data_IF_097660301776
#
_entry.id   IF_097660301776
#
_cell.length_a   1.000
_cell.length_b   1.000
_cell.length_c   1.000
_cell.angle_alpha   90.00
_cell.angle_beta   90.00
_cell.angle_gamma   90.00
#
_symmetry.space_group_name_H-M   'P 1'
#
loop_
_entity.id
_entity.type
_entity.pdbx_description
1 polymer ?
#
# COMPACT_ATOMS: atom_id res chain seq x y z
N UNK A 1 -19.16 -10.78 -9.73
CA UNK A 1 -17.27 -10.38 -8.64
C UNK A 1 -18.13 -9.39 -8.01
N UNK A 2 -17.54 -9.05 -6.61
CA UNK A 2 -18.10 -8.63 -5.63
C UNK A 2 -18.54 -7.19 -5.75
N UNK A 3 -17.90 -6.33 -6.72
CA UNK A 3 -17.99 -5.12 -7.31
C UNK A 3 -20.27 -4.90 -7.88
N UNK A 4 -20.51 -6.67 -8.25
CA UNK A 4 -21.67 -6.03 -8.73
C UNK A 4 -22.83 -6.07 -8.10
N UNK A 5 -22.62 -7.19 -6.71
CA UNK A 5 -23.23 -7.33 -5.56
C UNK A 5 -23.75 -6.09 -4.70
N UNK A 6 -22.56 -5.23 -4.72
CA UNK A 6 -22.99 -4.06 -3.99
C UNK A 6 -23.62 -2.79 -4.87
N UNK A 7 -23.62 -2.67 -6.21
CA UNK A 7 -24.21 -1.97 -7.27
C UNK A 7 -25.72 -2.18 -6.98
N UNK A 8 -25.79 -3.79 -7.00
CA UNK A 8 -27.36 -3.99 -7.05
C UNK A 8 -28.25 -3.75 -6.10
N UNK A 9 -27.61 -3.81 -4.63
CA UNK A 9 -28.03 -3.36 -3.33
C UNK A 9 -28.91 -1.80 -3.52
N UNK A 10 -27.89 -0.87 -4.32
CA UNK A 10 -27.86 0.63 -4.29
C UNK A 10 -29.27 0.47 -5.62
N UNK A 11 -28.85 0.10 -6.33
CA UNK A 11 -30.35 -0.02 -7.57
C UNK A 11 -31.55 -0.23 -7.26
N UNK A 12 -31.41 -1.17 -6.22
CA UNK A 12 -32.83 -2.03 -5.51
C UNK A 12 -33.56 -1.04 -4.60
N UNK A 13 -32.64 -0.13 -3.83
CA UNK A 13 -33.24 0.74 -2.47
C UNK A 13 -32.97 1.96 -3.58
N UNK A 14 -32.99 2.73 -4.96
CA UNK A 14 -32.66 3.70 -5.30
C UNK A 14 -34.87 3.43 -6.12
N UNK A 15 -34.82 1.79 -6.74
CA UNK A 15 -35.73 1.61 -7.34
C UNK A 15 -37.10 1.28 -6.12
N UNK A 16 -37.20 0.70 -5.03
CA UNK A 16 -37.89 1.23 -3.84
C UNK A 16 -38.23 2.09 -3.52
N UNK A 17 -37.40 3.35 -3.35
CA UNK A 17 -37.45 4.89 -3.22
C UNK A 17 -38.76 5.17 -4.12
N UNK A 18 -38.48 5.04 -5.40
CA UNK A 18 -39.25 5.09 -6.64
C UNK A 18 -40.43 4.82 -7.11
N UNK A 19 -40.84 3.45 -6.10
CA UNK A 19 -42.37 2.61 -6.32
C UNK A 19 -41.85 1.95 -6.72
N UNK A 20 -40.80 1.63 -7.92
CA UNK A 20 -40.96 0.63 -8.89
C UNK A 20 -40.38 -1.18 -7.90
N UNK A 21 -40.08 -1.09 -6.92
CA UNK A 21 -39.82 -2.25 -6.55
C UNK A 21 -40.65 -2.39 -4.93
N UNK A 22 -41.26 -3.18 -4.58
CA UNK A 22 -41.58 -3.04 -3.36
C UNK A 22 -41.08 -4.75 -2.74
N UNK A 23 -40.43 -4.75 -1.11
CA UNK A 23 -40.05 -5.70 -0.23
C UNK A 23 -41.23 -6.38 0.09
N UNK A 24 -41.46 -7.03 0.13
CA UNK A 24 -42.65 -8.68 0.55
C UNK A 24 -42.11 -8.69 1.98
N UNK A 25 -41.91 -7.78 3.17
CA UNK A 25 -41.68 -8.38 4.41
C UNK A 25 -42.46 -9.36 4.68
N UNK A 26 -42.51 -10.28 4.76
CA UNK A 26 -43.51 -11.55 5.42
C UNK A 26 -42.91 -12.26 6.56
N UNK A 27 -42.93 -12.19 7.40
CA UNK A 27 -42.16 -12.86 8.36
C UNK A 27 -43.30 -14.15 8.27
N UNK A 28 -44.59 -14.29 7.73
CA UNK A 28 -45.65 -15.20 7.86
C UNK A 28 -45.80 -15.88 7.03
N UNK A 29 -45.59 -17.29 6.99
CA UNK A 29 -45.55 -18.58 5.47
C UNK A 29 -47.08 -18.54 5.13
N UNK A 30 -47.77 -17.16 4.64
CA UNK A 30 -48.91 -17.35 4.40
C UNK A 30 -48.73 -16.50 3.14
N UNK A 31 -49.72 -17.45 1.97
CA UNK A 31 -50.06 -17.12 0.87
C UNK A 31 -50.99 -16.33 0.53
N UNK A 32 -51.45 -15.24 -0.15
CA UNK A 32 -52.79 -14.59 -0.74
C UNK A 32 -53.10 -15.51 -1.90
N UNK A 33 -55.04 -15.69 -1.58
CA UNK A 33 -55.95 -16.27 -2.41
C UNK A 33 -56.96 -15.29 -2.38
N UNK A 34 -57.47 -15.62 -4.00
CA UNK A 34 -58.50 -14.81 -3.98
C UNK A 34 -59.78 -16.03 -5.27
N UNK A 35 -60.82 -15.83 -4.94
CA UNK A 35 -61.51 -16.22 -6.35
C UNK A 35 -61.74 -15.83 -7.12
N UNK A 36 -62.20 -16.38 -8.49
CA UNK A 36 -62.44 -15.47 -9.90
C UNK A 36 -63.85 -15.72 -9.87
N UNK A 37 -64.85 -15.60 -10.92
CA UNK A 37 -65.99 -15.24 -11.07
C UNK A 37 -66.33 -16.67 -12.10
N UNK A 38 -65.44 -17.38 -12.43
CA UNK A 38 -65.49 -18.47 -13.35
C UNK A 38 -65.16 -19.69 -12.84
N UNK A 39 -65.76 -20.93 -12.63
CA UNK A 39 -65.61 -21.64 -12.31
C UNK A 39 -64.66 -23.07 -13.26
N UNK A 40 -63.58 -23.57 -12.84
CA UNK A 40 -62.59 -24.62 -13.70
C UNK A 40 -63.35 -25.72 -13.48
N UNK A 41 -63.16 -26.54 -15.08
CA UNK A 41 -63.79 -27.93 -15.40
C UNK A 41 -63.09 -29.23 -14.81
N UNK A 42 -62.10 -29.26 -14.07
CA UNK A 42 -61.25 -30.26 -13.55
C UNK A 42 -61.89 -30.81 -12.51
N UNK A 43 -61.91 -31.76 -12.13
CA UNK A 43 -62.44 -31.89 -10.55
C UNK A 43 -61.83 -31.66 -9.88
N UNK A 44 -59.87 -31.75 -9.83
CA UNK A 44 -59.67 -31.90 -8.52
C UNK A 44 -59.17 -30.08 -8.97
N UNK A 45 -59.09 -29.39 -9.34
CA UNK A 45 -58.94 -27.99 -9.53
C UNK A 45 -60.48 -27.35 -9.50
N UNK A 46 -61.75 -27.59 -9.63
CA UNK A 46 -62.89 -27.43 -8.74
C UNK A 46 -62.87 -27.62 -7.32
N UNK A 47 -62.50 -28.73 -6.58
CA UNK A 47 -61.90 -28.83 -5.60
C UNK A 47 -60.99 -27.50 -4.95
N UNK A 48 -60.08 -27.30 -5.86
CA UNK A 48 -59.24 -26.01 -4.71
C UNK A 48 -59.95 -24.77 -4.71
N UNK A 49 -60.54 -24.82 -6.06
CA UNK A 49 -61.25 -23.17 -6.81
C UNK A 49 -62.67 -23.27 -5.36
N UNK A 50 -63.31 -24.39 -5.14
CA UNK A 50 -64.42 -24.53 -3.76
C UNK A 50 -64.02 -23.50 -2.50
N UNK A 51 -63.00 -24.71 -2.62
CA UNK A 51 -62.01 -24.08 -1.32
C UNK A 51 -61.53 -22.60 -0.94
N UNK A 52 -60.98 -22.06 -2.35
CA UNK A 52 -60.15 -21.25 -2.18
C UNK A 52 -61.48 -20.11 -2.30
N UNK A 53 -62.53 -20.30 -2.76
CA UNK A 53 -64.36 -19.40 -3.08
C UNK A 53 -64.74 -19.77 -1.79
N UNK A 54 -64.62 -20.61 -0.96
CA UNK A 54 -65.33 -20.58 0.54
C UNK A 54 -64.42 -19.72 1.72
N UNK A 55 -63.07 -19.98 1.71
CA UNK A 55 -62.11 -19.26 2.89
C UNK A 55 -61.80 -17.59 2.34
N UNK A 56 -61.46 -17.54 1.14
CA UNK A 56 -61.48 -15.94 0.70
C UNK A 56 -61.97 -15.19 -0.21
N UNK A 57 -63.20 -15.94 -1.15
CA UNK A 57 -64.09 -15.21 -1.56
C UNK A 57 -62.79 -14.60 -2.99
N UNK A 58 -64.22 -13.20 -3.40
CA UNK A 58 -63.61 -12.54 -4.51
C UNK A 58 -62.63 -11.09 -4.04
N UNK A 59 -62.74 -11.28 -2.76
CA UNK A 59 -62.23 -10.26 -1.64
C UNK A 59 -61.07 -10.29 -1.39
N UNK A 60 -60.40 -12.05 -1.55
CA UNK A 60 -59.48 -12.12 -1.01
C UNK A 60 -58.78 -12.44 0.23
N UNK A 61 -57.75 -13.38 0.20
CA UNK A 61 -57.38 -13.27 2.17
C UNK A 61 -56.21 -14.22 2.22
N UNK A 62 -55.40 -13.73 3.37
CA UNK A 62 -54.49 -14.15 3.68
C UNK A 62 -54.04 -15.79 4.39
N UNK A 63 -53.50 -16.96 3.71
CA UNK A 63 -54.04 -18.07 4.46
C UNK A 63 -52.88 -18.81 4.32
N UNK A 64 -52.35 -19.98 5.63
CA UNK A 64 -51.50 -20.58 5.35
C UNK A 64 -51.91 -21.95 3.99
N UNK A 65 -50.54 -22.41 3.66
CA UNK A 65 -50.37 -23.31 2.79
C UNK A 65 -51.10 -24.85 3.48
N UNK A 66 -50.62 -24.82 4.51
CA UNK A 66 -51.12 -26.22 5.70
C UNK A 66 -52.51 -26.27 6.17
N UNK A 67 -53.19 -25.26 6.01
CA UNK A 67 -54.38 -24.60 6.17
C UNK A 67 -55.05 -25.25 5.10
N UNK A 68 -55.03 -24.49 3.71
CA UNK A 68 -55.37 -25.06 2.86
C UNK A 68 -55.37 -26.58 2.21
N UNK A 69 -54.03 -27.61 2.14
CA UNK A 69 -54.25 -28.71 2.18
C UNK A 69 -54.86 -29.26 2.85
N UNK A 70 -55.44 -28.97 4.06
CA UNK A 70 -56.29 -30.13 5.64
C UNK A 70 -57.73 -29.69 4.69
N UNK A 71 -57.81 -28.43 4.64
CA UNK A 71 -59.59 -28.38 4.18
C UNK A 71 -59.51 -28.84 2.55
N UNK A 72 -59.09 -29.07 1.54
CA UNK A 72 -58.99 -29.49 0.25
C UNK A 72 -58.73 -30.66 0.43
N UNK A 73 -58.39 -31.37 1.54
CA UNK A 73 -57.65 -33.01 1.47
C UNK A 73 -56.78 -33.40 1.08
N UNK A 74 -56.14 -32.61 -0.36
CA UNK A 74 -55.20 -32.49 -0.84
C UNK A 74 -53.61 -33.16 -0.56
N UNK A 75 -52.68 -33.79 -1.16
CA UNK A 75 -51.44 -33.53 -0.42
C UNK A 75 -50.61 -31.98 -1.17
N UNK A 76 -49.88 -31.51 -0.56
CA UNK A 76 -49.31 -30.36 -0.56
C UNK A 76 -48.94 -30.30 -2.02
N UNK A 77 -48.16 -31.09 -3.18
CA UNK A 77 -47.59 -31.14 -3.83
C UNK A 77 -48.73 -30.66 -5.01
N UNK A 78 -50.03 -31.54 -4.87
CA UNK A 78 -51.14 -31.38 -5.64
C UNK A 78 -51.46 -30.29 -5.53
N UNK A 79 -51.45 -29.60 -4.07
CA UNK A 79 -52.80 -28.58 -4.03
C UNK A 79 -51.75 -27.25 -4.56
N UNK A 80 -49.97 -27.15 -4.59
CA UNK A 80 -49.45 -25.97 -5.13
C UNK A 80 -49.56 -26.52 -6.98
N UNK A 81 -49.67 -27.69 -7.31
CA UNK A 81 -49.95 -27.37 -9.02
C UNK A 81 -50.78 -26.76 -9.07
N UNK A 82 -51.98 -27.37 -8.47
CA UNK A 82 -53.31 -26.94 -9.10
C UNK A 82 -53.45 -24.95 -8.47
N UNK A 83 -53.02 -24.46 -7.89
CA UNK A 83 -53.28 -23.25 -6.87
C UNK A 83 -52.29 -22.28 -8.25
N UNK A 84 -51.46 -23.01 -9.31
CA UNK A 84 -50.35 -22.36 -10.05
C UNK A 84 -51.18 -22.52 -11.26
N UNK A 85 -51.69 -23.54 -11.67
CA UNK A 85 -52.44 -23.72 -12.39
C UNK A 85 -53.95 -22.54 -12.94
N UNK A 86 -54.70 -22.82 -12.07
CA UNK A 86 -55.59 -21.96 -11.71
C UNK A 86 -55.39 -20.30 -11.97
N UNK A 87 -53.96 -20.16 -11.21
CA UNK A 87 -53.76 -18.34 -11.15
C UNK A 87 -53.27 -18.31 -12.38
N UNK A 88 -52.49 -19.17 -13.80
CA UNK A 88 -52.18 -18.57 -14.87
C UNK A 88 -53.57 -19.26 -15.69
N UNK A 89 -54.51 -19.90 -15.33
CA UNK A 89 -55.87 -19.51 -16.19
C UNK A 89 -56.67 -18.29 -15.72
N UNK A 90 -56.44 -17.53 -14.48
CA UNK A 90 -56.77 -16.34 -14.56
C UNK A 90 -58.51 -16.83 -13.62
N UNK A 91 -58.42 -17.42 -13.37
CA UNK A 91 -59.62 -18.59 -12.18
C UNK A 91 -59.39 -18.33 -10.92
N UNK A 92 -58.12 -17.91 -10.51
CA UNK A 92 -57.81 -17.41 -8.75
C UNK A 92 -56.42 -16.43 -8.90
N UNK A 93 -56.49 -15.47 -8.35
CA UNK A 93 -55.49 -14.56 -8.01
C UNK A 93 -54.39 -15.08 -6.78
N UNK A 94 -53.31 -16.24 -7.12
CA UNK A 94 -52.78 -16.73 -6.06
C UNK A 94 -51.11 -16.16 -6.25
N UNK A 95 -50.71 -14.97 -4.66
CA UNK A 95 -49.39 -14.96 -4.17
C UNK A 95 -48.87 -16.10 -3.35
N UNK A 96 -47.70 -17.24 -3.88
CA UNK A 96 -47.33 -17.76 -3.12
C UNK A 96 -46.49 -16.90 -1.57
N UNK A 97 -46.36 -18.00 -0.84
CA UNK A 97 -45.71 -17.72 0.74
C UNK A 97 -44.06 -17.10 0.21
N UNK A 98 -44.01 -15.94 0.45
CA UNK A 98 -42.39 -15.29 0.23
C UNK A 98 -41.92 -15.99 0.89
N UNK A 99 -40.58 -16.24 0.47
CA UNK A 99 -39.95 -17.26 1.11
C UNK A 99 -38.53 -16.15 1.69
N UNK A 100 -38.46 -15.25 2.50
CA UNK A 100 -37.27 -14.32 2.77
C UNK A 100 -37.90 -13.31 2.29
N UNK A 101 -36.81 -12.29 1.79
CA UNK A 101 -36.86 -10.75 1.45
C UNK A 101 -37.18 -10.52 -0.19
N UNK A 102 -38.50 -11.01 -0.39
CA UNK A 102 -39.06 -11.02 -2.10
C UNK A 102 -39.37 -10.05 -2.40
N UNK A 103 -38.80 -9.91 -3.54
CA UNK A 103 -38.83 -8.31 -4.52
C UNK A 103 -39.67 -8.27 -5.28
N UNK A 104 -41.33 -7.70 -5.10
CA UNK A 104 -42.29 -7.39 -5.71
C UNK A 104 -41.88 -5.77 -6.93
N UNK A 105 -41.73 -6.75 -8.18
CA UNK A 105 -41.68 -5.29 -9.33
C UNK A 105 -43.45 -5.06 -9.55
N UNK A 106 -43.46 -3.41 -8.78
CA UNK A 106 -44.99 -2.75 -8.89
C UNK A 106 -45.05 -2.26 -10.22
N UNK A 107 -44.26 -1.87 -10.97
CA UNK A 107 -44.47 -1.48 -12.29
C UNK A 107 -43.24 -1.63 -12.98
N UNK A 108 -43.72 -3.03 -13.99
CA UNK A 108 -43.00 -3.53 -14.84
C UNK A 108 -42.52 -2.70 -16.11
N UNK A 109 -43.52 -1.97 -16.58
CA UNK A 109 -43.18 -0.93 -17.82
C UNK A 109 -42.69 0.36 -17.50
N UNK A 110 -41.94 0.78 -16.53
CA UNK A 110 -41.17 2.09 -16.52
C UNK A 110 -40.80 2.55 -17.48
N UNK A 111 -40.35 3.81 -17.85
CA UNK A 111 -39.86 4.27 -18.92
C UNK A 111 -38.57 5.07 -17.52
N UNK A 112 -36.85 5.13 -18.46
CA UNK A 112 -35.74 5.92 -17.36
C UNK A 112 -36.46 7.17 -16.95
N UNK A 113 -37.05 7.89 -17.90
CA UNK A 113 -37.55 9.19 -16.84
C UNK A 113 -38.62 9.34 -15.87
N UNK A 114 -38.95 8.41 -15.70
CA UNK A 114 -40.43 7.87 -14.41
C UNK A 114 -39.33 7.39 -12.84
N UNK A 115 -38.28 7.05 -13.19
CA UNK A 115 -37.35 7.16 -12.19
C UNK A 115 -36.77 7.96 -11.32
N UNK A 116 -37.05 9.20 -11.78
CA UNK A 116 -36.41 10.31 -10.69
C UNK A 116 -35.44 10.44 -10.54
N UNK A 117 -34.24 9.88 -11.07
CA UNK A 117 -32.71 9.79 -10.56
C UNK A 117 -32.05 10.66 -9.70
N UNK A 118 -32.06 11.35 -8.98
CA UNK A 118 -31.30 12.46 -8.44
C UNK A 118 -29.97 12.36 -8.69
N UNK A 119 -29.57 12.21 -9.91
CA UNK A 119 -28.04 12.55 -9.69
C UNK A 119 -26.65 13.28 -9.39
N UNK A 120 -27.59 14.58 -9.03
CA UNK A 120 -26.86 15.61 -7.73
C UNK A 120 -26.78 14.86 -6.68
N UNK A 121 -27.50 14.13 -6.01
CA UNK A 121 -27.34 13.09 -4.86
C UNK A 121 -26.38 11.85 -4.75
N UNK A 122 -26.50 12.00 -6.19
CA UNK A 122 -25.45 10.57 -5.99
C UNK A 122 -23.97 10.78 -6.33
N UNK A 123 -23.90 11.91 -7.17
CA UNK A 123 -22.87 12.77 -7.28
C UNK A 123 -21.93 13.32 -5.57
N UNK A 124 -22.91 13.85 -4.65
CA UNK A 124 -22.40 14.18 -3.69
C UNK A 124 -22.30 13.37 -2.98
N UNK A 125 -22.88 11.64 -2.88
CA UNK A 125 -22.56 10.79 -2.36
C UNK A 125 -21.27 10.16 -2.56
N UNK A 126 -20.66 9.99 -3.96
CA UNK A 126 -19.80 9.64 -4.30
C UNK A 126 -18.66 10.87 -3.82
N UNK A 127 -18.96 12.07 -3.82
CA UNK A 127 -18.14 12.78 -3.33
C UNK A 127 -17.46 12.70 -1.83
N UNK A 128 -18.44 12.62 -0.92
CA UNK A 128 -18.48 12.15 0.29
C UNK A 128 -17.95 10.76 0.80
N UNK A 129 -18.18 9.83 0.14
CA UNK A 129 -17.59 8.78 0.46
C UNK A 129 -15.69 8.43 -0.35
N UNK A 130 -15.29 9.19 -1.46
CA UNK A 130 -13.94 9.51 -2.21
C UNK A 130 -13.30 9.97 -1.00
N UNK A 131 -14.01 11.48 -0.25
CA UNK A 131 -12.98 11.98 1.20
C UNK A 131 -13.12 10.93 2.20
N UNK A 132 -14.15 10.22 2.80
CA UNK A 132 -13.56 9.57 3.23
C UNK A 132 -12.62 8.00 3.22
N UNK A 133 -12.61 8.15 2.17
CA UNK A 133 -11.44 7.13 1.60
C UNK A 133 -10.28 7.96 1.97
N UNK A 134 -9.97 9.24 1.34
CA UNK A 134 -9.11 10.13 1.39
C UNK A 134 -8.33 9.97 3.60
N UNK A 135 -9.01 10.41 4.14
CA UNK A 135 -9.05 9.95 5.72
C UNK A 135 -8.61 8.71 6.21
N UNK A 136 -9.01 7.28 5.48
CA UNK A 136 -8.71 6.45 6.05
C UNK A 136 -7.14 5.83 5.46
N UNK A 137 -6.78 6.48 4.33
CA UNK A 137 -5.54 6.47 3.33
C UNK A 137 -4.52 7.22 4.54
N UNK A 138 -5.33 8.41 4.93
CA UNK A 138 -4.54 9.02 5.92
C UNK A 138 -3.89 8.93 7.28
N UNK A 139 -5.01 8.06 8.00
CA UNK A 139 -4.71 7.30 9.07
C UNK A 139 -3.68 6.32 8.38
N UNK A 140 -3.75 5.47 7.32
CA UNK A 140 -2.94 4.34 7.57
C UNK A 140 -1.36 4.71 7.46
N UNK A 141 -1.36 6.47 6.39
CA UNK A 141 0.26 6.94 5.92
C UNK A 141 0.40 7.92 7.64
N UNK A 142 -0.71 8.14 8.88
CA UNK A 142 -0.49 8.82 9.43
C UNK A 142 0.72 8.51 10.62
N UNK A 143 1.84 9.86 11.00
CA UNK A 143 3.15 9.35 11.44
C UNK A 143 2.92 9.93 12.94
N UNK A 144 1.80 10.11 13.39
CA UNK A 144 1.75 10.92 15.08
C UNK A 144 0.62 9.57 15.56
N UNK A 145 0.21 9.82 16.81
CA UNK A 145 -0.23 9.12 17.22
C UNK A 145 -1.76 8.45 17.15
N UNK A 146 -1.88 7.17 16.37
CA UNK A 146 -2.67 6.92 16.02
C UNK A 146 -3.98 7.04 16.93
N UNK A 147 -4.04 6.50 17.87
CA UNK A 147 -5.14 6.97 18.76
C UNK A 147 -6.02 8.75 18.64
N UNK A 148 -4.80 9.32 18.72
CA UNK A 148 -5.18 10.96 18.33
C UNK A 148 -6.09 11.14 17.28
N UNK A 149 -5.68 10.98 15.80
CA UNK A 149 -5.68 11.26 14.82
C UNK A 149 -7.72 10.56 15.14
N UNK A 150 -7.76 8.96 15.38
CA UNK A 150 -9.01 8.44 15.11
C UNK A 150 -9.81 9.10 16.51
N UNK A 151 -9.80 10.10 17.65
CA UNK A 151 -10.57 10.63 18.54
C UNK A 151 -10.48 12.06 17.81
N UNK A 152 -9.45 12.77 16.77
CA UNK A 152 -9.77 13.96 16.44
C UNK A 152 -10.63 14.03 15.03
N UNK A 153 -10.95 12.76 14.35
CA UNK A 153 -11.75 11.96 13.19
C UNK A 153 -13.21 12.25 14.09
N UNK A 154 -13.21 11.64 15.08
CA UNK A 154 -14.65 11.66 15.52
C UNK A 154 -15.44 13.25 16.20
N UNK A 155 -14.34 13.74 16.15
CA UNK A 155 -14.51 15.13 17.13
C UNK A 155 -14.40 15.16 17.94
N UNK A 156 -13.21 14.43 19.44
CA UNK A 156 -12.82 14.05 20.73
C UNK A 156 -12.08 14.75 20.87
N UNK A 157 -11.90 15.90 21.45
CA UNK A 157 -10.39 16.96 21.85
C UNK A 157 -9.73 16.17 23.52
N UNK A 158 -10.67 14.71 23.53
CA UNK A 158 -9.64 14.36 24.87
C UNK A 158 -8.19 13.86 24.17
N UNK A 159 -7.74 14.07 23.19
CA UNK A 159 -6.62 13.75 22.68
C UNK A 159 -5.30 13.91 23.30
N UNK A 160 -4.83 12.72 23.12
CA UNK A 160 -3.16 13.15 23.62
C UNK A 160 -2.01 13.03 22.87
N UNK A 161 -1.18 13.52 22.40
CA UNK A 161 -0.38 13.57 21.25
C UNK A 161 0.44 12.01 21.48
N UNK A 162 0.51 11.37 22.87
CA UNK A 162 1.05 10.45 22.77
C UNK A 162 0.46 9.26 23.61
N UNK A 163 -0.51 8.50 23.23
CA UNK A 163 -0.97 7.14 23.49
C UNK A 163 -0.56 6.13 24.38
N UNK A 164 1.19 6.11 23.75
CA UNK A 164 1.93 5.13 24.50
C UNK A 164 1.77 3.89 24.49
N UNK A 165 0.66 2.98 23.48
CA UNK A 165 0.58 1.88 23.28
C UNK A 165 0.40 1.66 21.57
N UNK A 166 -0.16 2.54 20.34
CA UNK A 166 -0.04 2.60 19.13
C UNK A 166 1.11 2.39 19.04
N UNK A 167 1.83 1.36 17.60
CA UNK A 167 2.86 1.20 16.97
C UNK A 167 3.54 2.67 16.54
N UNK A 168 3.22 3.82 16.19
CA UNK A 168 3.90 4.96 16.22
C UNK A 168 4.25 5.37 17.22
N UNK A 169 3.59 5.26 18.39
CA UNK A 169 4.03 5.74 20.15
C UNK A 169 5.26 5.20 20.41
N UNK A 170 4.90 3.30 20.03
CA UNK A 170 6.47 2.63 20.90
C UNK A 170 7.68 2.85 19.93
N UNK A 171 7.06 2.66 18.46
CA UNK A 171 8.24 3.01 17.90
C UNK A 171 9.21 4.68 18.37
N UNK A 172 7.88 5.56 18.77
CA UNK A 172 8.57 6.54 19.02
C UNK A 172 9.69 6.65 20.22
N UNK A 173 9.21 5.96 21.21
CA UNK A 173 9.98 5.69 22.87
C UNK A 173 11.04 4.81 22.53
N UNK A 174 11.36 4.00 21.92
CA UNK A 174 12.67 3.06 21.47
C UNK A 174 13.45 4.14 21.16
N UNK A 175 13.24 5.24 20.05
CA UNK A 175 14.32 5.78 19.31
C UNK A 175 14.71 7.21 20.44
N UNK A 176 13.89 7.33 20.89
CA UNK A 176 14.44 8.76 22.23
C UNK A 176 15.61 8.18 22.73
N UNK A 177 15.82 7.23 23.32
CA UNK A 177 16.75 6.85 23.94
C UNK A 177 18.35 7.07 23.17
N UNK A 178 18.21 6.90 21.81
CA UNK A 178 19.86 6.84 21.44
C UNK A 178 20.29 7.91 20.37
N UNK A 179 21.28 8.82 21.18
CA UNK A 179 22.15 9.24 20.91
C UNK A 179 22.31 9.82 19.45
N UNK A 180 21.89 10.05 18.82
CA UNK A 180 21.94 10.59 17.10
C UNK A 180 20.87 11.94 16.55
N UNK A 181 20.29 12.50 17.68
CA UNK A 181 19.74 14.12 17.33
C UNK A 181 20.66 14.51 16.09
N UNK A 182 21.98 14.44 16.13
CA UNK A 182 22.83 15.70 14.96
C UNK A 182 22.62 15.33 13.90
N UNK A 183 23.01 14.08 13.80
CA UNK A 183 22.80 13.02 12.12
C UNK A 183 21.21 13.25 11.74
N UNK A 184 20.59 12.99 12.53
CA UNK A 184 18.78 12.99 12.00
C UNK A 184 18.93 14.15 11.40
N UNK A 185 18.98 15.29 12.23
CA UNK A 185 19.22 17.03 12.02
C UNK A 185 19.85 17.60 10.88
N UNK A 186 20.84 16.77 10.93
CA UNK A 186 21.61 16.71 8.86
C UNK A 186 20.84 16.35 8.01
N UNK A 187 20.15 14.90 8.52
CA UNK A 187 19.87 14.50 7.36
C UNK A 187 17.89 15.02 6.88
N UNK A 188 17.50 15.31 7.88
CA UNK A 188 16.02 15.89 7.38
C UNK A 188 16.78 17.80 6.70
N UNK A 189 17.43 18.23 7.19
CA UNK A 189 18.08 19.11 6.20
C UNK A 189 18.66 19.55 4.74
N UNK A 190 19.29 18.23 4.53
CA UNK A 190 19.80 17.74 3.00
C UNK A 190 17.73 17.31 2.42
N UNK A 191 17.38 16.77 2.85
CA UNK A 191 15.74 16.21 2.26
C UNK A 191 15.30 17.58 1.75
N UNK A 192 15.36 18.35 2.53
CA UNK A 192 14.60 19.43 2.65
C UNK A 192 15.26 20.68 1.75
N UNK A 193 16.52 20.62 1.81
CA UNK A 193 17.26 22.21 0.94
C UNK A 193 17.18 21.28 -0.45
N UNK A 194 17.26 19.62 -0.87
CA UNK A 194 17.13 19.19 -1.89
C UNK A 194 15.81 19.63 -2.46
N UNK A 195 14.54 19.28 -1.84
CA UNK A 195 13.38 19.68 -2.25
C UNK A 195 13.22 21.27 -2.59
N UNK A 196 14.04 22.18 -1.89
CA UNK A 196 13.72 23.52 -2.30
C UNK A 196 14.60 24.08 -3.70
N UNK A 197 15.61 23.39 -3.81
CA UNK A 197 16.31 23.72 -5.20
C UNK A 197 15.57 23.03 -6.42
N UNK A 198 14.90 22.06 -6.07
CA UNK A 198 14.22 21.29 -7.25
C UNK A 198 12.90 21.93 -7.37
N UNK A 199 13.00 23.15 -7.14
CA UNK A 199 11.39 24.40 -7.13
C UNK A 199 10.43 23.35 -7.39
N UNK A 200 9.44 22.63 -6.48
CA UNK A 200 8.44 22.10 -6.51
C UNK A 200 8.06 20.92 -8.25
N UNK A 201 8.89 20.99 -9.00
CA UNK A 201 8.96 20.20 -10.26
C UNK A 201 8.97 18.77 -10.27
N UNK A 202 9.24 18.33 -9.55
CA UNK A 202 9.29 17.05 -9.07
C UNK A 202 8.94 15.89 -8.08
N UNK A 203 8.43 14.72 -8.25
CA UNK A 203 7.70 14.18 -7.09
C UNK A 203 9.05 13.53 -6.43
N UNK A 204 8.83 12.72 -5.20
CA UNK A 204 9.26 11.87 -4.27
C UNK A 204 10.34 11.13 -4.57
N UNK A 205 10.30 10.44 -5.26
CA UNK A 205 11.08 9.29 -6.01
C UNK A 205 11.83 10.22 -6.66
N UNK A 206 12.36 10.61 -7.93
CA UNK A 206 13.33 11.86 -8.12
C UNK A 206 13.90 12.55 -7.49
N UNK A 207 13.24 12.93 -5.88
CA UNK A 207 13.87 13.91 -5.14
C UNK A 207 15.41 12.70 -3.98
N UNK A 208 14.62 11.68 -4.06
CA UNK A 208 15.48 10.18 -4.00
C UNK A 208 16.87 9.85 -4.56
N UNK A 209 16.29 9.81 -6.01
CA UNK A 209 17.36 9.63 -7.18
C UNK A 209 18.69 10.48 -6.59
N UNK A 210 17.97 11.84 -6.93
CA UNK A 210 18.80 13.05 -6.27
C UNK A 210 19.91 12.97 -5.33
N UNK A 211 19.11 12.61 -4.06
CA UNK A 211 19.79 12.91 -2.70
C UNK A 211 21.06 11.85 -2.91
N UNK A 212 20.87 10.48 -3.61
CA UNK A 212 21.15 9.21 -3.56
C UNK A 212 23.10 9.31 -4.65
N UNK A 213 22.37 10.38 -5.80
CA UNK A 213 23.65 10.39 -6.55
C UNK A 213 23.51 9.52 -7.74
N UNK A 214 21.69 9.41 -7.82
CA UNK A 214 21.78 7.90 -9.11
C UNK A 214 21.88 8.51 -10.68
N UNK A 215 22.93 7.80 -11.44
CA UNK A 215 23.52 7.88 -12.83
C UNK A 215 22.11 7.85 -13.62
N UNK A 216 21.01 8.66 -13.55
CA UNK A 216 20.26 8.33 -14.77
C UNK A 216 20.04 9.63 -15.50
N UNK A 217 19.38 9.25 -16.96
CA UNK A 217 19.46 10.46 -18.51
C UNK A 217 19.11 11.43 -18.04
N UNK A 218 17.61 11.27 -17.21
CA UNK A 218 16.86 12.42 -16.63
C UNK A 218 17.55 13.75 -15.67
N UNK A 219 18.39 13.22 -15.20
CA UNK A 219 19.28 13.42 -14.53
C UNK A 219 20.56 14.62 -14.78
N UNK A 220 20.84 14.57 -15.70
CA UNK A 220 22.28 14.89 -16.50
C UNK A 220 21.33 15.76 -17.33
N UNK A 221 20.11 15.58 -18.29
CA UNK A 221 19.52 16.20 -19.16
C UNK A 221 18.74 17.54 -18.24
N UNK A 222 18.13 17.59 -17.38
CA UNK A 222 17.68 18.83 -16.30
C UNK A 222 18.86 19.28 -15.50
N UNK A 223 20.24 18.63 -15.63
CA UNK A 223 20.70 19.65 -15.15
C UNK A 223 21.19 19.49 -13.57
N UNK A 224 20.09 18.15 -12.85
CA UNK A 224 19.94 17.97 -11.53
C UNK A 224 21.71 17.30 -10.63
N UNK A 225 22.28 17.26 -11.92
CA UNK A 225 24.17 16.57 -11.28
C UNK A 225 24.92 18.21 -10.79
N UNK A 226 24.42 18.97 -11.28
CA UNK A 226 24.81 20.42 -10.89
C UNK A 226 24.48 20.64 -9.44
N UNK A 227 23.38 20.23 -8.86
CA UNK A 227 22.72 21.09 -7.57
C UNK A 227 23.78 20.50 -6.50
N UNK A 228 23.85 21.41 -5.95
CA UNK A 228 25.06 21.40 -4.49
C UNK A 228 24.71 19.88 -3.23
N UNK A 229 22.80 19.76 -3.88
CA UNK A 229 22.34 18.63 -2.92
C UNK A 229 22.32 17.14 -3.58
N UNK A 230 22.71 17.09 -4.96
CA UNK A 230 23.34 15.63 -5.80
C UNK A 230 24.47 14.87 -4.86
N UNK A 231 23.78 13.57 -4.83
CA UNK A 231 24.34 12.75 -4.29
C UNK A 231 25.17 12.97 -2.51
N UNK A 232 24.40 13.90 -1.94
CA UNK A 232 24.67 14.01 -0.26
C UNK A 232 24.48 12.78 0.60
N UNK A 233 24.12 12.57 0.22
CA UNK A 233 23.00 10.96 0.47
C UNK A 233 23.25 9.56 -0.08
N UNK A 234 25.22 9.25 0.09
CA UNK A 234 25.35 7.78 -0.84
C UNK A 234 25.44 6.84 -0.18
N UNK A 235 25.44 7.07 1.47
CA UNK A 235 25.02 5.79 2.19
C UNK A 235 23.71 4.94 2.20
N UNK A 236 22.98 5.75 1.63
CA UNK A 236 21.10 5.12 1.63
C UNK A 236 21.08 4.64 0.64
N UNK A 237 20.26 3.47 0.50
CA UNK A 237 19.48 3.64 -0.40
C UNK A 237 18.47 4.15 -1.27
N UNK A 238 17.90 4.13 -2.54
CA UNK A 238 16.93 5.00 -2.76
C UNK A 238 15.61 4.98 -1.94
N UNK A 239 15.02 3.49 -1.28
CA UNK A 239 13.94 3.02 -1.15
C UNK A 239 14.31 3.82 0.61
N UNK A 240 15.58 4.01 1.45
CA UNK A 240 15.33 4.46 2.53
C UNK A 240 15.14 5.80 2.68
N UNK A 241 15.65 6.74 1.00
CA UNK A 241 15.77 8.11 1.40
C UNK A 241 14.32 8.02 1.35
N UNK A 242 13.35 7.49 0.27
CA UNK A 242 11.86 7.67 0.08
C UNK A 242 11.13 7.43 1.36
N UNK A 243 11.34 6.48 2.04
CA UNK A 243 10.76 6.39 3.86
C UNK A 243 11.32 7.40 4.19
N UNK A 244 12.31 8.06 4.41
CA UNK A 244 12.93 9.27 4.95
C UNK A 244 11.78 10.59 4.42
N UNK A 245 11.81 10.85 2.91
CA UNK A 245 11.14 11.82 2.93
C UNK A 245 9.29 11.30 2.78
N UNK A 246 8.88 10.56 3.13
CA UNK A 246 7.35 9.86 3.36
C UNK A 246 7.46 10.03 5.08
N UNK A 247 8.61 10.05 5.89
CA UNK A 247 8.29 10.34 7.00
C UNK A 247 7.75 12.19 7.63
N UNK A 248 8.69 13.18 6.62
CA UNK A 248 8.78 13.89 6.50
C UNK A 248 7.27 14.80 5.89
N UNK A 249 6.76 13.97 5.19
CA UNK A 249 5.75 13.99 4.10
C UNK A 249 4.09 13.83 5.40
N UNK A 250 4.32 12.93 6.19
CA UNK A 250 3.72 12.70 7.41
C UNK A 250 3.94 13.75 8.42
N UNK A 251 4.68 14.49 8.43
CA UNK A 251 5.11 15.44 9.54
C UNK A 251 4.74 16.81 8.91
N UNK A 252 3.89 16.81 7.37
CA UNK A 252 3.94 18.31 6.74
C UNK A 252 4.35 18.89 6.62
N UNK A 253 5.86 18.37 6.18
CA UNK A 253 7.00 18.85 5.37
C UNK A 253 6.55 19.30 4.45
N UNK A 254 5.59 19.26 3.72
CA UNK A 254 5.31 19.06 2.46
C UNK A 254 4.45 19.33 1.68
N UNK A 255 3.90 20.20 0.15
CA UNK A 255 2.66 20.05 -0.02
C UNK A 255 2.61 19.37 -1.34
N UNK A 256 1.25 18.59 -1.73
CA UNK A 256 1.50 17.72 -3.09
C UNK A 256 0.89 19.08 -4.20
N UNK A 257 1.68 19.02 -5.43
CA UNK A 257 1.70 20.00 -6.52
C UNK A 257 1.29 19.06 -7.55
N UNK A 258 -0.24 19.80 -8.62
CA UNK A 258 -0.04 18.42 -9.82
C UNK A 258 -1.46 17.72 -9.38
N UNK A 259 -1.53 17.12 -11.07
CA UNK A 259 -2.76 16.27 -11.32
C UNK A 259 -2.54 14.91 -10.10
N UNK A 260 -3.50 14.10 -10.33
CA UNK A 260 -3.28 13.10 -9.17
C UNK A 260 -2.46 11.66 -9.92
N UNK A 261 -2.31 11.90 -11.31
CA UNK A 261 -1.34 10.79 -12.08
C UNK A 261 0.14 11.52 -11.67
N UNK A 262 0.59 12.56 -11.48
CA UNK A 262 1.96 12.82 -11.35
C UNK A 262 1.98 14.09 -10.39
N UNK A 263 1.78 13.22 -8.78
CA UNK A 263 1.88 14.31 -7.98
C UNK A 263 3.65 14.94 -7.62
N UNK A 264 3.63 16.25 -7.78
CA UNK A 264 4.98 16.49 -7.46
C UNK A 264 4.84 17.01 -5.76
N UNK A 265 6.41 17.35 -5.03
CA UNK A 265 6.00 17.75 -3.79
C UNK A 265 7.20 18.99 -3.45
N UNK A 266 6.69 19.76 -2.66
CA UNK A 266 6.75 21.55 -2.74
C UNK A 266 7.22 21.82 -1.35
N UNK A 267 7.74 22.31 -0.56
CA UNK A 267 8.24 22.81 0.75
C UNK A 267 6.85 23.62 1.44
N UNK A 268 5.98 23.11 2.50
CA UNK A 268 5.49 23.60 3.61
C UNK A 268 5.64 24.84 3.80
N UNK A 269 5.00 25.42 4.49
CA UNK A 269 5.57 26.50 5.52
C UNK A 269 5.94 25.75 6.56
N UNK A 270 5.64 24.92 7.54
CA UNK A 270 6.24 23.87 8.18
C UNK A 270 7.79 23.24 7.48
N UNK A 271 7.72 22.96 7.03
CA UNK A 271 8.81 22.58 6.05
C UNK A 271 10.02 24.14 5.89
N UNK A 272 9.46 24.83 5.82
CA UNK A 272 10.66 26.04 5.70
C UNK A 272 10.89 26.12 6.94
N UNK A 273 10.11 26.52 8.42
CA UNK A 273 9.97 26.48 9.50
C UNK A 273 11.45 25.86 9.90
N UNK A 274 11.35 24.66 9.59
CA UNK A 274 12.16 23.68 10.20
C UNK A 274 13.75 23.42 9.40
N UNK A 275 13.59 24.10 8.27
CA UNK A 275 14.84 24.38 7.30
C UNK A 275 15.61 25.64 8.41
N UNK A 276 14.78 26.15 8.59
CA UNK A 276 14.98 27.60 8.95
C UNK A 276 15.80 27.37 10.93
N UNK A 277 15.56 25.97 11.33
CA UNK A 277 15.41 25.94 12.72
C UNK A 277 14.39 26.29 13.56
N UNK A 278 13.44 26.88 13.27
CA UNK A 278 12.26 27.64 13.93
C UNK A 278 11.20 26.34 14.30
N UNK A 279 11.33 25.70 13.69
CA UNK A 279 10.20 24.04 14.29
C UNK A 279 11.17 23.16 14.36
N UNK A 280 10.67 22.07 15.00
CA UNK A 280 11.13 20.60 15.47
C UNK A 280 10.37 19.52 14.40
N UNK A 281 11.56 18.63 13.75
CA UNK A 281 10.61 17.86 13.28
C UNK A 281 11.54 16.29 13.43
N UNK A 282 11.81 15.25 13.45
CA UNK A 282 11.87 13.64 14.03
C UNK A 282 12.01 13.04 12.24
N UNK A 283 13.03 12.14 12.28
CA UNK A 283 13.10 11.01 10.89
C UNK A 283 13.77 10.10 12.15
N UNK A 284 13.03 8.38 11.58
CA UNK A 284 13.44 7.34 11.83
C UNK A 284 14.33 6.89 11.19
N UNK A 285 15.42 7.20 11.81
CA UNK A 285 16.69 6.44 10.53
C UNK A 285 16.64 5.16 10.52
N UNK A 286 16.84 4.88 9.61
CA UNK A 286 17.38 3.37 8.94
C UNK A 286 18.05 2.76 9.98
N UNK A 287 18.40 1.51 10.05
CA UNK A 287 19.73 0.45 10.65
C UNK A 287 20.29 0.65 8.91
N UNK A 288 21.29 1.87 8.60
CA UNK A 288 22.35 1.28 7.88
C UNK A 288 23.15 0.89 8.06
N UNK A 289 23.14 -1.03 8.19
CA UNK A 289 24.00 -1.84 8.10
C UNK A 289 24.90 -1.16 6.94
N UNK A 290 26.10 0.07 7.87
CA UNK A 290 27.31 0.33 6.95
C UNK A 290 27.82 -0.78 6.65
N UNK A 291 28.38 -1.51 5.96
CA UNK A 291 29.64 -1.87 5.02
C UNK A 291 30.29 -1.36 6.54
N UNK A 292 30.68 -2.67 7.10
CA UNK A 292 31.58 -2.16 8.13
C UNK A 292 33.12 -1.44 7.92
N UNK A 293 33.31 0.15 7.48
CA UNK A 293 34.30 0.84 7.02
C UNK A 293 35.62 0.63 8.41
N UNK A 294 35.74 -0.76 8.72
CA UNK A 294 37.10 -1.06 9.48
C UNK A 294 37.72 0.49 8.97
N UNK A 295 37.82 1.08 9.21
CA UNK A 295 39.37 2.10 9.73
C UNK A 295 39.96 1.64 11.03
N UNK A 296 40.58 0.10 10.28
CA UNK A 296 41.49 -0.46 10.94
C UNK A 296 42.64 0.70 10.76
N UNK A 297 43.13 0.76 11.52
CA UNK A 297 44.57 1.48 11.52
C UNK A 297 45.67 1.29 10.14
N UNK A 298 46.12 2.19 9.79
CA UNK A 298 46.74 1.90 8.72
C UNK A 298 48.33 1.65 9.73
N UNK A 299 48.55 0.07 9.39
CA UNK A 299 50.11 0.04 9.81
C UNK A 299 50.93 1.03 9.66
N UNK A 300 51.58 1.48 10.90
CA UNK A 300 52.94 2.62 10.81
C UNK A 300 53.90 1.98 11.02
N UNK A 301 54.18 0.57 10.97
CA UNK A 301 55.24 0.11 11.17
C UNK A 301 54.89 -1.16 9.44
N UNK A 302 55.89 -0.49 8.72
CA UNK A 302 55.65 -1.64 7.73
C UNK A 302 57.61 -1.06 7.04
N UNK A 303 57.99 -2.42 5.92
CA UNK A 303 59.38 -1.93 4.98
C UNK A 303 58.51 -1.11 4.17
N UNK A 304 59.50 0.06 4.46
CA UNK A 304 59.74 1.14 2.78
C UNK A 304 59.89 0.59 1.44
N UNK A 305 61.26 -0.47 1.30
CA UNK A 305 61.69 -0.90 0.57
C UNK A 305 61.01 -1.69 -0.40
N UNK A 306 60.15 -2.99 0.50
CA UNK A 306 59.11 -3.88 0.21
C UNK A 306 57.77 -3.30 -0.06
N UNK A 307 57.64 -2.23 0.52
CA UNK A 307 56.17 -1.07 -0.37
C UNK A 307 56.55 -0.15 -1.43
N UNK A 308 57.67 0.20 -2.16
CA UNK A 308 58.03 0.51 -3.13
C UNK A 308 58.09 -0.86 -3.85
N UNK A 309 58.74 -2.04 -3.82
CA UNK A 309 58.47 -3.38 -5.24
C UNK A 309 57.15 -3.53 -5.25
N UNK A 310 56.26 -3.52 -3.91
CA UNK A 310 55.05 -3.47 -4.29
C UNK A 310 54.07 -2.41 -4.89
N UNK A 311 54.65 -1.38 -4.71
CA UNK A 311 53.98 -0.62 -5.78
C UNK A 311 54.22 -0.40 -6.77
N UNK A 312 55.82 -0.74 -7.63
CA UNK A 312 56.22 -1.32 -8.79
C UNK A 312 55.69 -2.13 -9.61
N UNK A 313 55.42 -3.49 -8.54
CA UNK A 313 54.70 -4.69 -9.18
C UNK A 313 53.33 -4.15 -9.68
N UNK A 314 52.28 -3.69 -8.52
CA UNK A 314 51.14 -3.00 -9.05
C UNK A 314 51.28 -2.04 -10.41
N UNK A 315 51.88 -1.12 -10.38
CA UNK A 315 52.11 -0.50 -11.70
C UNK A 315 52.40 -1.11 -12.84
N UNK A 316 53.26 -2.27 -12.97
CA UNK A 316 52.98 -3.23 -13.90
C UNK A 316 52.36 -3.82 -14.44
N UNK A 317 51.37 -4.31 -13.53
CA UNK A 317 50.21 -4.95 -13.61
C UNK A 317 49.09 -4.43 -13.83
N UNK A 318 48.76 -3.20 -13.55
CA UNK A 318 47.56 -2.33 -13.95
C UNK A 318 47.63 -1.81 -15.03
N UNK A 319 49.06 -0.80 -15.47
CA UNK A 319 49.54 -0.37 -17.11
C UNK A 319 49.64 -1.89 -17.92
N UNK A 320 49.60 -2.89 -18.09
CA UNK A 320 49.80 -4.76 -18.82
C UNK A 320 48.25 -4.50 -19.10
N UNK A 321 47.00 -4.18 -18.27
CA UNK A 321 45.82 -4.91 -18.35
C UNK A 321 44.57 -3.40 -18.44
N UNK A 322 45.30 -1.92 -18.60
CA UNK A 322 44.58 -0.86 -18.77
C UNK A 322 43.99 -0.44 -17.85
N UNK A 323 43.94 -0.72 -16.42
CA UNK A 323 43.06 -0.95 -15.78
C UNK A 323 43.56 0.26 -14.35
N UNK A 324 42.92 1.09 -13.52
CA UNK A 324 43.19 1.94 -12.61
C UNK A 324 43.79 0.88 -11.32
N UNK A 325 45.09 1.56 -11.14
CA UNK A 325 45.80 0.73 -10.09
C UNK A 325 45.71 0.80 -9.09
N UNK A 326 44.40 1.37 -8.25
CA UNK A 326 43.63 1.00 -6.86
C UNK A 326 42.74 -0.43 -7.70
N UNK A 327 42.15 -0.70 -8.42
CA UNK A 327 41.71 -1.98 -8.70
C UNK A 327 42.04 -3.17 -8.57
N UNK A 328 43.35 -3.15 -9.01
CA UNK A 328 44.33 -3.88 -8.96
C UNK A 328 44.81 -4.28 -7.10
N UNK A 329 45.55 -3.28 -6.65
CA UNK A 329 45.20 -3.29 -5.04
C UNK A 329 45.52 -1.82 -4.44
N UNK A 330 44.52 -1.04 -3.57
CA UNK A 330 44.92 -0.18 -3.15
C UNK A 330 46.25 -0.24 -2.33
N UNK A 331 46.47 1.51 -1.74
CA UNK A 331 47.83 1.56 -1.17
C UNK A 331 47.53 1.01 0.57
N UNK A 332 46.36 0.87 0.91
CA UNK A 332 46.45 0.60 1.85
C UNK A 332 46.89 -1.16 2.37
N UNK A 333 46.07 -1.80 1.16
CA UNK A 333 46.14 -3.29 0.74
C UNK A 333 47.86 -3.80 0.61
N UNK A 334 48.48 -2.81 0.05
CA UNK A 334 50.27 -2.76 0.03
C UNK A 334 50.88 -2.49 1.10
N UNK A 335 50.08 -1.40 2.16
CA UNK A 335 51.15 -1.38 3.28
C UNK A 335 50.95 -2.12 4.02
N UNK A 336 49.66 -3.13 4.04
CA UNK A 336 49.59 -4.22 5.03
C UNK A 336 50.22 -5.46 4.05
N UNK A 337 50.33 -5.48 3.15
CA UNK A 337 51.45 -6.68 2.73
C UNK A 337 53.07 -6.66 3.22
N UNK A 338 53.42 -4.99 3.02
CA UNK A 338 54.53 -4.89 3.54
C UNK A 338 55.00 -5.00 4.82
N UNK A 339 53.54 -4.91 6.01
CA UNK A 339 53.85 -5.14 7.08
C UNK A 339 53.54 -6.44 7.42
N UNK A 340 52.91 -7.61 6.89
CA UNK A 340 52.67 -8.60 7.22
C UNK A 340 53.79 -9.41 6.77
N UNK A 341 54.59 -9.26 5.64
CA UNK A 341 54.74 -10.15 4.69
C UNK A 341 54.99 -11.31 4.28
N UNK A 342 53.33 -11.95 3.74
CA UNK A 342 53.03 -13.28 3.92
C UNK A 342 53.56 -13.71 2.75
N UNK A 343 54.06 -15.09 3.19
CA UNK A 343 54.99 -16.71 2.54
C UNK A 343 54.36 -17.56 2.22
N UNK A 344 52.56 -17.34 2.08
CA UNK A 344 51.89 -18.12 1.67
C UNK A 344 50.42 -17.37 0.83
N UNK A 345 50.10 -18.21 0.14
CA UNK A 345 48.58 -17.83 -0.55
C UNK A 345 47.49 -17.71 0.49
N UNK A 346 47.85 -18.82 1.77
CA UNK A 346 46.61 -18.80 2.60
C UNK A 346 46.79 -17.11 3.64
N UNK A 347 48.45 -16.88 3.61
CA UNK A 347 48.29 -15.74 4.83
C UNK A 347 48.02 -14.54 4.17
N UNK A 348 48.54 -14.63 2.11
CA UNK A 348 48.50 -13.40 2.12
C UNK A 348 46.88 -13.40 1.35
N UNK A 349 45.79 -13.99 1.86
CA UNK A 349 44.39 -14.17 1.70
C UNK A 349 44.05 -13.36 2.99
N UNK A 350 44.80 -13.66 4.41
CA UNK A 350 44.77 -12.57 5.55
C UNK A 350 44.16 -11.23 5.07
N UNK A 351 45.13 -10.68 4.17
CA UNK A 351 45.48 -9.30 4.03
C UNK A 351 44.51 -8.51 3.58
N UNK A 352 43.53 -7.49 4.28
CA UNK A 352 43.20 -6.62 4.05
C UNK A 352 42.73 -6.07 2.47
N UNK A 353 41.39 -6.22 1.84
CA UNK A 353 40.85 -5.96 0.33
C UNK A 353 41.67 -6.75 -0.68
N UNK A 354 42.72 -7.87 -0.27
CA UNK A 354 43.09 -9.02 -1.21
C UNK A 354 41.65 -10.21 -0.88
N UNK A 355 40.57 -9.89 -1.78
CA UNK A 355 39.63 -10.79 -1.97
C UNK A 355 40.01 -12.59 -3.00
N UNK A 356 39.01 -13.37 -2.92
CA UNK A 356 39.57 -14.64 -3.53
C UNK A 356 39.62 -14.04 -4.95
N UNK A 357 38.66 -13.42 -5.79
CA UNK A 357 38.79 -12.79 -7.19
C UNK A 357 40.08 -12.34 -7.21
N UNK A 358 41.01 -11.45 -6.41
CA UNK A 358 42.03 -10.85 -6.40
C UNK A 358 43.42 -12.03 -6.35
N UNK A 359 43.15 -12.55 -5.35
CA UNK A 359 44.27 -13.61 -5.32
C UNK A 359 44.05 -14.60 -6.14
N UNK A 360 43.51 -15.15 -6.98
CA UNK A 360 43.55 -16.32 -8.45
C UNK A 360 44.35 -15.33 -9.32
N UNK A 361 43.98 -14.42 -9.54
CA UNK A 361 44.25 -13.34 -10.59
C UNK A 361 45.83 -12.60 -10.33
N UNK A 362 46.10 -12.07 -9.30
CA UNK A 362 47.54 -11.26 -9.03
C UNK A 362 48.17 -11.98 -7.70
N UNK A 363 47.50 -13.37 -6.96
CA UNK A 363 48.08 -13.51 -5.95
C UNK A 363 49.54 -13.90 -5.94
N UNK A 364 50.32 -14.68 -7.20
CA UNK A 364 51.13 -15.16 -6.99
C UNK A 364 52.34 -13.78 -7.60
N UNK A 365 52.16 -12.95 -7.72
CA UNK A 365 52.38 -12.03 -8.79
C UNK A 365 53.07 -10.99 -7.60
N UNK A 366 52.28 -10.96 -6.71
CA UNK A 366 52.84 -10.40 -5.25
C UNK A 366 53.63 -11.22 -4.40
N UNK A 367 53.20 -12.56 -4.10
CA UNK A 367 53.49 -13.54 -3.68
C UNK A 367 54.97 -13.54 -4.26
N UNK A 368 55.50 -13.50 -4.98
CA UNK A 368 56.72 -13.77 -5.57
C UNK A 368 57.98 -12.58 -5.41
N UNK A 369 57.17 -11.51 -5.77
CA UNK A 369 58.21 -10.22 -5.20
C UNK A 369 58.27 -10.12 -3.75
N UNK A 370 57.86 -10.31 -2.97
CA UNK A 370 57.46 -10.65 -0.92
C UNK A 370 58.15 -11.74 -0.50
N UNK A 371 58.36 -13.07 -1.62
CA UNK A 371 59.20 -13.71 -1.16
C UNK A 371 60.32 -13.67 -1.48
N UNK A 372 60.99 -13.12 -2.57
CA UNK A 372 62.40 -12.38 -3.54
C UNK A 372 63.01 -11.42 -2.16
N UNK A 373 62.28 -10.16 -1.71
CA UNK A 373 62.43 -10.01 -0.97
C UNK A 373 63.22 -10.46 0.93
N UNK A 374 62.00 -11.01 1.14
CA UNK A 374 62.36 -11.96 2.04
C UNK A 374 63.88 -12.83 2.12
N UNK A 375 63.85 -13.25 0.41
CA UNK A 375 65.34 -14.15 0.45
C UNK A 375 66.63 -13.08 0.20
N UNK A 376 66.15 -11.55 0.19
CA UNK A 376 67.82 -10.48 -0.09
C UNK A 376 67.55 -10.47 1.29
N UNK A 377 66.71 -10.43 2.67
CA UNK A 377 67.28 -9.44 3.40
C UNK A 377 67.18 -10.58 4.45
N UNK A 378 67.65 -11.91 4.37
CA UNK A 378 67.98 -12.90 5.36
C UNK A 378 69.51 -13.61 4.67
#
# INVERSE_FOLDING_TARGET
SAQSAGQVGIVIKMLERAGFLERLYSGSRLCFVAAGVESPRGPVQKKIFDVVAKIAGSKGKEVSINFLTKTAGLEKPALLRGLRLLSADGLITYIPPAAGRDLRIVRPQATFEELEIDFELLEKRKHSDLEKLKEVVAYGYFGGCRWDFLLSYFGDDSATDQCGSCDNCIQRKVKRTDTNKSEEETIILKILSCVARMQGRFGRTRVAQVLTGAARKWITSQGMNQLSTYGLMPDFRQEDVLDLIDQLDRQGCFVRKGDHLYPTIALSKKGIGVMKKEEETFVNLPEIKKPAKTFAEIPTDFSPELYELLRQKREKLGTAQGIPLFLVASNRTLKEMAASAPKSMAELLQVHGIGPAKIEKYGQDFLDVILKYCDTVN
#
